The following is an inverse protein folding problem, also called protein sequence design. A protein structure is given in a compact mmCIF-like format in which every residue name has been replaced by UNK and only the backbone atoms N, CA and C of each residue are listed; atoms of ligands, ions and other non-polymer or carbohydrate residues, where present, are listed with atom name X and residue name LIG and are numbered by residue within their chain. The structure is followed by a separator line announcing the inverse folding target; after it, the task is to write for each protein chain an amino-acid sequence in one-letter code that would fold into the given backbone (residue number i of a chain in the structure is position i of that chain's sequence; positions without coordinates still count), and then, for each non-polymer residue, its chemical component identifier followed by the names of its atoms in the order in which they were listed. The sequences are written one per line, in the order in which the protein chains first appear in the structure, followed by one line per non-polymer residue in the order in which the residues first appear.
data_IF_741688562430
#
_entry.id   IF_741688562430
#
_cell.length_a   1.000
_cell.length_b   1.000
_cell.length_c   1.000
_cell.angle_alpha   90.00
_cell.angle_beta   90.00
_cell.angle_gamma   90.00
#
_symmetry.space_group_name_H-M   'P 1'
#
loop_
_entity.id
_entity.type
_entity.pdbx_description
1 polymer ?
#
# COMPACT_ATOMS: atom_id res chain seq x y z
N UNK A 1 6.75 -26.55 31.50
CA UNK A 1 6.98 -27.87 30.87
C UNK A 1 7.02 -28.12 29.01
N UNK A 2 6.58 -27.22 28.37
CA UNK A 2 7.15 -26.99 27.12
C UNK A 2 8.56 -26.97 26.32
N UNK A 3 9.50 -26.40 27.05
CA UNK A 3 10.78 -26.17 26.87
C UNK A 3 11.75 -27.14 26.84
N UNK A 4 11.39 -28.37 27.68
CA UNK A 4 11.91 -29.65 27.71
C UNK A 4 11.84 -30.76 26.19
N UNK A 5 10.44 -30.98 26.08
CA UNK A 5 10.49 -31.81 24.33
C UNK A 5 10.89 -31.06 23.32
N UNK A 6 11.14 -29.93 23.09
CA UNK A 6 11.82 -29.23 22.24
C UNK A 6 13.18 -29.52 21.73
N UNK A 7 13.91 -29.25 23.23
CA UNK A 7 14.92 -29.68 23.11
C UNK A 7 15.84 -31.36 22.67
N UNK A 8 14.78 -32.41 23.61
CA UNK A 8 14.95 -33.53 23.13
C UNK A 8 14.22 -33.91 21.90
N UNK A 9 13.31 -33.64 21.41
CA UNK A 9 13.18 -33.49 19.59
C UNK A 9 14.04 -33.53 18.56
N UNK A 10 15.02 -32.06 18.96
CA UNK A 10 15.70 -31.54 18.15
C UNK A 10 17.02 -32.50 18.44
N UNK A 11 17.16 -33.09 19.89
CA UNK A 11 18.41 -33.95 20.03
C UNK A 11 18.28 -34.99 19.26
N UNK A 12 16.88 -35.51 19.27
CA UNK A 12 16.34 -36.86 18.33
C UNK A 12 16.47 -36.84 17.21
N UNK A 13 16.22 -35.68 16.38
CA UNK A 13 16.55 -35.73 15.01
C UNK A 13 18.02 -35.54 14.59
N UNK A 14 18.99 -34.86 15.58
CA UNK A 14 20.46 -34.48 15.27
C UNK A 14 21.03 -36.11 15.67
N UNK A 15 20.60 -36.74 16.35
CA UNK A 15 21.34 -37.77 16.43
C UNK A 15 21.02 -38.93 15.27
N UNK A 16 19.61 -39.08 14.77
CA UNK A 16 19.42 -40.27 13.55
C UNK A 16 19.81 -39.81 12.30
N UNK A 17 20.32 -37.82 11.98
CA UNK A 17 20.46 -37.68 10.69
C UNK A 17 22.10 -37.56 10.46
N UNK A 18 22.36 -38.15 11.33
CA UNK A 18 24.35 -38.17 11.37
C UNK A 18 24.80 -39.47 10.22
N UNK A 19 23.51 -40.56 10.39
CA UNK A 19 24.21 -41.79 9.95
C UNK A 19 23.14 -42.31 8.49
N UNK A 20 22.37 -41.17 8.13
CA UNK A 20 21.37 -41.81 6.73
C UNK A 20 21.03 -40.61 5.89
N UNK A 21 22.11 -40.44 4.73
CA UNK A 21 21.86 -39.69 3.40
C UNK A 21 22.17 -38.07 3.70
N UNK A 22 23.07 -37.70 2.62
CA UNK A 22 23.33 -36.16 2.22
C UNK A 22 22.26 -35.56 2.54
N UNK A 23 20.75 -36.07 1.51
CA UNK A 23 19.93 -35.01 1.34
C UNK A 23 19.44 -34.75 2.59
N UNK A 24 19.20 -35.37 3.65
CA UNK A 24 18.85 -34.35 4.53
C UNK A 24 19.63 -33.12 5.14
N UNK A 25 20.79 -32.97 4.86
CA UNK A 25 21.46 -32.14 4.90
C UNK A 25 20.76 -30.46 4.49
N UNK A 26 20.78 -30.66 3.19
CA UNK A 26 19.27 -29.73 2.68
C UNK A 26 18.62 -29.10 3.20
N UNK A 27 17.63 -29.97 3.46
CA UNK A 27 16.33 -30.17 4.40
C UNK A 27 16.81 -29.24 5.97
N UNK A 28 17.56 -29.81 6.16
CA UNK A 28 17.83 -28.63 7.50
C UNK A 28 18.15 -27.57 7.62
N UNK A 29 19.29 -26.63 6.24
CA UNK A 29 19.56 -25.92 5.42
C UNK A 29 18.04 -25.16 5.53
N UNK A 30 16.76 -25.47 4.80
CA UNK A 30 16.01 -24.79 4.33
C UNK A 30 14.39 -24.86 5.53
N UNK A 31 14.69 -25.59 6.70
CA UNK A 31 14.01 -25.22 8.15
C UNK A 31 14.98 -24.13 8.78
N UNK A 32 16.55 -23.72 8.84
CA UNK A 32 16.86 -22.70 9.86
C UNK A 32 16.39 -21.36 8.96
N UNK A 33 16.10 -21.20 7.34
CA UNK A 33 15.72 -20.39 6.77
C UNK A 33 14.74 -19.01 6.90
N UNK A 34 14.15 -19.99 7.40
CA UNK A 34 12.64 -19.35 8.08
C UNK A 34 12.50 -19.03 8.99
N UNK A 35 14.29 -18.59 9.94
CA UNK A 35 14.65 -18.02 11.10
C UNK A 35 14.22 -16.21 10.79
N UNK A 36 13.67 -15.86 11.30
CA UNK A 36 13.97 -13.97 11.24
C UNK A 36 14.45 -13.48 11.98
N UNK A 37 15.48 -12.96 11.73
CA UNK A 37 16.40 -11.53 12.09
C UNK A 37 15.64 -10.93 13.01
N UNK A 38 16.29 -10.83 14.14
CA UNK A 38 15.06 -9.48 15.42
C UNK A 38 15.09 -8.23 14.60
N UNK A 39 16.13 -7.04 13.86
CA UNK A 39 15.90 -6.34 13.47
C UNK A 39 14.40 -6.14 12.43
N UNK A 40 14.87 -7.04 11.41
CA UNK A 40 13.52 -7.23 10.77
C UNK A 40 12.21 -7.91 11.25
N UNK A 41 12.26 -8.53 12.06
CA UNK A 41 11.00 -8.69 13.23
C UNK A 41 10.53 -8.09 13.51
N UNK A 42 11.32 -6.87 14.14
CA UNK A 42 10.96 -5.66 14.67
C UNK A 42 10.42 -4.77 13.94
N UNK A 43 10.57 -4.48 12.25
CA UNK A 43 10.26 -3.37 11.77
C UNK A 43 9.27 -3.96 11.11
N UNK A 44 8.56 -5.56 10.68
CA UNK A 44 7.77 -5.84 10.25
C UNK A 44 6.64 -5.89 11.46
N UNK A 45 6.71 -5.99 13.05
CA UNK A 45 5.59 -6.12 13.58
C UNK A 45 4.66 -5.17 13.97
N UNK A 46 4.75 -4.24 13.75
CA UNK A 46 3.95 -3.34 14.20
C UNK A 46 2.60 -3.28 13.07
N UNK A 47 2.74 -3.22 11.87
CA UNK A 47 1.96 -3.67 10.72
C UNK A 47 1.26 -5.30 10.70
N UNK A 48 2.14 -6.32 11.36
CA UNK A 48 1.43 -7.79 10.95
C UNK A 48 0.58 -7.54 12.10
N UNK A 49 0.88 -7.34 13.81
CA UNK A 49 0.13 -7.02 14.39
C UNK A 49 -1.24 -6.10 14.36
N UNK A 50 -1.55 -5.09 13.56
CA UNK A 50 -2.96 -4.79 13.52
C UNK A 50 -3.52 -4.99 12.42
N UNK A 51 -2.85 -5.85 11.29
CA UNK A 51 -3.31 -7.26 10.32
C UNK A 51 -3.81 -8.21 10.86
N UNK A 52 -3.04 -8.81 11.67
CA UNK A 52 -3.89 -9.79 13.04
C UNK A 52 -5.06 -9.59 13.81
N UNK A 53 -5.17 -8.56 14.37
CA UNK A 53 -6.19 -7.37 15.46
C UNK A 53 -7.47 -7.41 13.80
N UNK A 54 -6.90 -7.54 12.89
CA UNK A 54 -7.78 -7.19 11.47
C UNK A 54 -8.34 -7.87 11.16
N UNK A 55 -7.83 -9.59 11.77
CA UNK A 55 -8.43 -10.75 11.15
C UNK A 55 -7.80 -10.70 8.96
N UNK A 56 -6.48 -10.47 8.86
CA UNK A 56 -6.38 -10.06 7.82
C UNK A 56 -4.40 -10.15 7.64
N UNK A 57 -4.11 -11.69 8.11
CA UNK A 57 -2.79 -11.53 8.52
C UNK A 57 -2.09 -11.81 7.01
N UNK A 58 -0.90 -10.98 6.69
CA UNK A 58 -0.17 -12.06 5.26
C UNK A 58 0.78 -12.83 5.43
N UNK A 59 1.17 -13.33 6.94
CA UNK A 59 1.77 -14.51 7.15
C UNK A 59 2.05 -14.68 8.47
N UNK A 60 2.70 -15.55 9.22
CA UNK A 60 2.57 -15.47 10.70
C UNK A 60 3.55 -15.72 11.53
N UNK A 61 4.11 -14.39 11.99
CA UNK A 61 5.22 -14.91 12.99
C UNK A 61 5.25 -15.65 13.91
N UNK A 62 6.13 -16.76 14.71
CA UNK A 62 6.04 -17.42 16.09
C UNK A 62 7.11 -17.75 16.20
N UNK A 63 7.53 -17.52 17.38
CA UNK A 63 8.71 -17.84 17.83
C UNK A 63 9.92 -17.79 16.97
N UNK A 64 10.40 -16.37 16.39
CA UNK A 64 11.19 -15.77 15.68
C UNK A 64 11.11 -16.80 14.20
N UNK A 65 10.17 -17.36 13.97
CA UNK A 65 9.47 -18.05 12.16
C UNK A 65 8.78 -17.61 11.89
N UNK A 66 8.71 -17.36 10.47
CA UNK A 66 7.67 -16.41 9.64
C UNK A 66 7.35 -17.68 9.12
N UNK A 67 6.19 -18.30 9.00
CA UNK A 67 5.66 -18.66 8.57
C UNK A 67 3.69 -18.20 7.27
N UNK A 68 3.56 -19.36 6.24
CA UNK A 68 2.71 -18.83 5.68
C UNK A 68 1.40 -19.35 7.04
N UNK A 69 0.38 -18.35 6.53
CA UNK A 69 -1.06 -18.93 7.20
C UNK A 69 -1.48 -20.05 7.72
N UNK A 70 -1.71 -20.63 8.50
CA UNK A 70 -2.71 -21.79 8.75
C UNK A 70 -3.96 -22.20 8.39
N UNK A 71 -4.77 -23.06 7.98
CA UNK A 71 -6.34 -23.08 7.53
C UNK A 71 -7.47 -22.85 7.91
N UNK A 72 -6.62 -22.47 9.47
CA UNK A 72 -7.72 -22.04 10.72
C UNK A 72 -7.95 -20.60 10.76
N UNK A 73 -6.62 -19.78 10.54
CA UNK A 73 -6.47 -18.29 10.00
C UNK A 73 -6.97 -17.86 8.64
N UNK A 74 -6.99 -18.88 7.95
CA UNK A 74 -7.74 -18.35 6.60
C UNK A 74 -9.14 -18.64 6.58
N UNK A 75 -9.87 -19.62 7.39
CA UNK A 75 -11.30 -19.80 7.68
C UNK A 75 -11.71 -18.53 8.06
N UNK A 76 -10.95 -18.68 9.21
CA UNK A 76 -11.67 -16.93 10.19
C UNK A 76 -11.72 -15.86 9.53
N UNK A 77 -10.43 -15.82 8.74
CA UNK A 77 -10.31 -14.76 7.80
C UNK A 77 -11.52 -14.84 6.51
N UNK A 78 -11.38 -15.32 6.23
CA UNK A 78 -12.97 -15.98 5.55
C UNK A 78 -14.23 -15.27 5.94
N UNK A 79 -14.82 -16.19 6.52
CA UNK A 79 -15.55 -16.17 7.63
C UNK A 79 -16.14 -15.01 8.22
N UNK A 80 -14.88 -13.78 8.76
CA UNK A 80 -15.42 -12.54 8.98
C UNK A 80 -15.26 -11.55 7.59
N UNK A 81 -14.49 -12.14 6.51
CA UNK A 81 -14.74 -11.51 5.14
C UNK A 81 -16.52 -11.29 4.45
N UNK A 82 -16.84 -12.49 5.22
CA UNK A 82 -18.24 -12.73 4.75
C UNK A 82 -19.37 -12.28 5.53
N UNK A 83 -19.04 -12.48 7.18
CA UNK A 83 -19.66 -11.24 7.56
C UNK A 83 -20.11 -10.21 7.11
N UNK A 84 -18.73 -9.59 6.71
CA UNK A 84 -18.81 -8.05 6.72
C UNK A 84 -19.53 -7.95 5.26
N UNK A 85 -19.77 -8.85 4.05
CA UNK A 85 -20.25 -8.86 3.02
C UNK A 85 -22.12 -8.74 3.35
N UNK A 86 -22.31 -9.91 4.17
CA UNK A 86 -23.63 -10.23 4.94
C UNK A 86 -24.49 -8.97 5.43
N UNK A 87 -23.12 -8.44 5.80
CA UNK A 87 -23.83 -7.25 7.37
C UNK A 87 -24.26 -5.84 5.87
N UNK A 88 -23.16 -6.07 5.05
CA UNK A 88 -23.41 -4.95 4.13
C UNK A 88 -24.92 -5.32 3.31
N UNK A 89 -25.21 -6.37 2.58
CA UNK A 89 -26.37 -6.66 2.05
C UNK A 89 -27.67 -6.55 3.29
N UNK A 90 -27.48 -6.67 4.35
CA UNK A 90 -28.64 -6.35 5.28
C UNK A 90 -29.12 -4.49 4.86
N UNK A 91 -27.76 -4.18 5.31
CA UNK A 91 -28.24 -2.32 5.51
C UNK A 91 -28.91 -2.23 3.60
N UNK A 92 -28.52 -2.47 2.69
CA UNK A 92 -29.11 -2.37 1.73
C UNK A 92 -30.65 -2.59 1.38
N UNK A 93 -30.57 -3.72 1.98
CA UNK A 93 -32.22 -4.59 2.04
C UNK A 93 -32.78 -3.45 2.99
N UNK A 94 -32.52 -3.26 4.08
CA UNK A 94 -33.30 -2.34 5.35
C UNK A 94 -33.38 -1.15 5.90
N UNK A 95 -32.27 -0.55 4.96
CA UNK A 95 -32.76 0.79 5.11
C UNK A 95 -33.37 1.50 4.24
N UNK A 96 -34.47 1.86 5.40
CA UNK A 96 -35.45 2.29 4.66
C UNK A 96 -35.17 4.26 4.15
N UNK A 97 -34.60 4.68 4.21
CA UNK A 97 -33.64 6.27 3.26
C UNK A 97 -33.63 5.84 2.27
N UNK A 98 -33.30 4.30 1.88
CA UNK A 98 -33.06 4.03 0.07
C UNK A 98 -34.25 4.26 -0.72
N UNK A 99 -35.71 4.12 0.14
CA UNK A 99 -37.12 4.12 -0.64
C UNK A 99 -37.40 5.47 -1.31
N UNK A 100 -36.69 6.17 -0.60
CA UNK A 100 -36.88 8.21 -0.51
C UNK A 100 -36.22 8.54 -1.57
N UNK A 101 -34.63 8.14 -2.07
CA UNK A 101 -33.53 8.27 -2.62
C UNK A 101 -33.66 8.42 -4.34
N UNK A 102 -33.45 9.37 -4.95
CA UNK A 102 -33.79 9.58 -6.61
C UNK A 102 -33.07 8.29 -7.05
N UNK A 103 -33.44 7.46 -8.11
CA UNK A 103 -32.53 6.17 -8.37
C UNK A 103 -31.15 6.44 -8.62
N UNK A 104 -30.82 7.75 -8.68
CA UNK A 104 -29.20 8.02 -9.13
C UNK A 104 -28.53 7.82 -7.63
N UNK A 105 -28.93 8.42 -6.86
CA UNK A 105 -28.17 8.24 -5.58
C UNK A 105 -28.23 6.79 -5.13
N UNK A 106 -29.06 5.98 -4.61
CA UNK A 106 -29.53 4.69 -4.80
C UNK A 106 -28.29 3.77 -5.54
N UNK A 107 -28.45 3.79 -6.98
CA UNK A 107 -27.00 3.16 -7.77
C UNK A 107 -25.82 3.74 -7.47
N UNK A 108 -25.66 4.97 -7.05
CA UNK A 108 -24.34 5.15 -6.33
C UNK A 108 -24.00 4.60 -4.75
N UNK A 109 -24.90 4.46 -4.01
CA UNK A 109 -24.71 3.77 -3.06
C UNK A 109 -24.96 2.07 -2.91
N UNK A 110 -25.37 1.87 -3.57
CA UNK A 110 -25.41 0.27 -4.16
C UNK A 110 -23.98 -0.05 -4.72
N UNK A 111 -23.39 0.77 -6.00
CA UNK A 111 -22.21 0.68 -6.20
C UNK A 111 -21.07 0.98 -5.31
N UNK A 112 -20.89 1.93 -4.81
CA UNK A 112 -20.19 1.91 -3.70
C UNK A 112 -19.88 1.13 -1.88
N UNK A 113 -20.84 0.28 -2.09
CA UNK A 113 -20.91 -1.00 -1.03
C UNK A 113 -20.39 -2.18 -1.41
N UNK A 114 -21.11 -2.38 -2.77
CA UNK A 114 -20.31 -3.37 -3.73
C UNK A 114 -19.28 -3.32 -4.14
N UNK A 115 -18.50 -2.29 -4.01
CA UNK A 115 -16.85 -1.92 -4.53
C UNK A 115 -16.65 -2.45 -3.27
N UNK A 116 -17.05 -2.44 -2.23
CA UNK A 116 -16.51 -2.71 -0.52
C UNK A 116 -16.35 -4.24 -0.04
N UNK A 117 -17.35 -4.86 -0.48
CA UNK A 117 -17.71 -5.87 -0.17
C UNK A 117 -16.38 -6.88 -1.56
N UNK A 118 -16.36 -6.43 -3.14
CA UNK A 118 -15.38 -6.87 -3.64
C UNK A 118 -14.11 -6.62 -2.87
N UNK A 119 -14.00 -5.21 -2.68
CA UNK A 119 -12.43 -5.11 -1.97
C UNK A 119 -12.25 -5.89 -0.85
N UNK A 120 -12.82 -6.33 0.02
CA UNK A 120 -12.41 -6.88 1.22
C UNK A 120 -12.42 -8.55 0.41
N UNK A 121 -13.28 -9.33 0.00
CA UNK A 121 -13.12 -10.34 -0.81
C UNK A 121 -12.04 -10.53 -1.55
N UNK A 122 -11.77 -9.88 -2.31
CA UNK A 122 -10.39 -10.22 -3.05
C UNK A 122 -9.31 -10.01 -2.13
N UNK A 123 -9.49 -8.94 -0.89
CA UNK A 123 -8.22 -8.36 -0.15
C UNK A 123 -8.12 -10.19 1.03
N UNK A 124 -8.94 -10.68 0.85
CA UNK A 124 -9.00 -12.11 1.98
C UNK A 124 -8.26 -12.83 1.07
N UNK A 125 -8.96 -13.31 -0.31
CA UNK A 125 -8.79 -14.23 -1.60
C UNK A 125 -7.02 -14.04 -1.40
N UNK A 126 -6.75 -12.96 -1.79
CA UNK A 126 -4.90 -12.92 -2.19
C UNK A 126 -4.05 -12.82 -0.99
N UNK A 127 -4.56 -12.44 0.23
CA UNK A 127 -3.71 -12.54 1.84
C UNK A 127 -3.68 -14.86 1.31
N UNK A 128 -4.54 -14.93 1.29
CA UNK A 128 -4.97 -16.71 1.46
C UNK A 128 -4.23 -17.42 0.22
N UNK A 129 -4.40 -16.90 -0.80
CA UNK A 129 -3.47 -17.52 -2.30
C UNK A 129 -1.92 -16.92 -2.15
N UNK A 130 -1.85 -16.16 -1.94
CA UNK A 130 -0.64 -15.43 -1.62
C UNK A 130 0.32 -15.30 -0.69
N UNK A 131 -0.17 -16.39 0.58
CA UNK A 131 0.52 -16.22 1.74
C UNK A 131 2.28 -16.73 1.87
N UNK A 132 2.09 -17.97 1.38
CA UNK A 132 3.27 -18.30 0.68
C UNK A 132 4.52 -17.30 0.09
N UNK A 133 3.69 -16.46 -1.12
CA UNK A 133 5.02 -15.84 -1.62
C UNK A 133 4.85 -14.43 -0.77
N UNK A 134 3.76 -13.91 0.21
CA UNK A 134 4.59 -12.92 1.27
C UNK A 134 5.84 -13.84 2.17
N UNK A 135 5.48 -14.71 2.65
CA UNK A 135 6.45 -15.24 3.30
C UNK A 135 7.86 -15.68 2.37
N UNK A 136 7.77 -15.90 1.27
CA UNK A 136 9.20 -15.77 0.10
C UNK A 136 9.89 -14.08 -0.22
N UNK A 137 8.44 -13.44 -0.15
CA UNK A 137 9.25 -11.95 -0.02
C UNK A 137 10.38 -11.45 1.05
N UNK A 138 9.29 -11.90 2.01
CA UNK A 138 10.60 -11.70 3.53
C UNK A 138 12.02 -11.81 3.71
N UNK A 139 11.27 -13.55 2.99
CA UNK A 139 12.61 -14.22 3.60
C UNK A 139 13.55 -14.02 2.16
N UNK A 140 13.24 -13.40 1.20
CA UNK A 140 14.26 -12.67 0.27
C UNK A 140 14.78 -11.59 0.71
N UNK A 141 13.85 -10.48 0.96
CA UNK A 141 14.58 -9.58 2.06
C UNK A 141 15.80 -10.10 3.28
N UNK A 142 15.25 -11.16 3.92
CA UNK A 142 16.61 -11.40 5.50
C UNK A 142 17.78 -11.84 4.01
N UNK A 143 17.27 -12.63 3.06
CA UNK A 143 18.78 -13.05 2.31
C UNK A 143 19.85 -11.87 1.96
N UNK A 144 18.91 -10.61 1.12
CA UNK A 144 19.98 -9.59 1.17
C UNK A 144 20.40 -8.53 2.53
N UNK A 145 19.54 -9.08 3.73
CA UNK A 145 20.06 -8.03 4.54
C UNK A 145 21.59 -9.38 5.07
N UNK A 146 21.34 -10.35 5.05
CA UNK A 146 22.78 -10.90 5.20
C UNK A 146 23.92 -11.36 4.47
N UNK A 147 23.82 -10.22 3.24
CA UNK A 147 24.56 -10.17 2.45
C UNK A 147 25.39 -9.16 2.76
N UNK A 148 24.36 -7.42 2.73
CA UNK A 148 24.95 -6.50 3.56
C UNK A 148 25.33 -6.42 4.74
N UNK A 149 26.12 -7.53 5.76
CA UNK A 149 26.29 -8.00 7.01
C UNK A 149 26.26 -6.62 8.27
N UNK A 150 26.75 -5.56 7.25
CA UNK A 150 26.78 -4.56 8.23
C UNK A 150 25.95 -3.26 8.55
N UNK A 151 24.80 -3.48 7.51
CA UNK A 151 23.74 -2.62 7.97
C UNK A 151 22.11 -3.64 8.53
N UNK A 152 22.97 -3.27 9.70
CA UNK A 152 21.41 -2.90 10.75
C UNK A 152 20.31 -2.02 9.73
N UNK A 153 19.11 -2.85 9.97
CA UNK A 153 17.64 -2.00 9.85
C UNK A 153 17.91 -0.52 10.97
N UNK A 154 17.67 0.57 10.73
CA UNK A 154 18.11 1.99 11.36
C UNK A 154 16.96 1.48 12.56
N UNK A 155 17.14 1.82 13.47
CA UNK A 155 16.11 2.17 14.63
C UNK A 155 14.86 3.49 14.45
N UNK A 156 15.57 4.30 13.83
CA UNK A 156 14.12 5.35 13.09
C UNK A 156 13.55 4.67 12.48
N UNK A 157 13.99 3.84 11.13
CA UNK A 157 13.04 3.38 10.49
C UNK A 157 12.05 2.04 11.21
N UNK A 158 12.16 1.61 12.37
CA UNK A 158 11.58 0.60 13.50
C UNK A 158 10.24 1.37 14.32
N UNK A 159 11.07 2.99 14.27
CA UNK A 159 10.03 3.90 15.52
C UNK A 159 9.21 4.55 14.27
N UNK A 160 10.21 4.89 12.99
CA UNK A 160 8.81 5.22 12.19
C UNK A 160 7.22 4.20 11.66
N UNK A 161 7.81 3.83 11.40
CA UNK A 161 7.08 2.04 11.19
C UNK A 161 5.87 2.33 12.42
N UNK A 162 6.08 2.54 13.64
CA UNK A 162 5.20 2.14 14.50
C UNK A 162 4.28 3.34 14.92
N UNK A 163 5.33 4.85 13.89
CA UNK A 163 4.51 6.36 14.40
C UNK A 163 3.79 6.15 13.10
N UNK A 164 3.62 5.68 12.20
CA UNK A 164 2.77 5.71 10.57
C UNK A 164 1.80 5.02 11.35
N UNK A 165 1.99 3.62 11.93
CA UNK A 165 0.44 2.58 12.34
C UNK A 165 -0.01 3.23 13.60
N UNK A 166 0.55 3.79 14.53
CA UNK A 166 -0.05 4.73 15.22
C UNK A 166 -0.95 5.77 15.22
N UNK A 167 -0.64 6.59 14.24
CA UNK A 167 -1.14 7.86 13.75
C UNK A 167 -2.57 7.06 13.05
N UNK A 168 -2.27 6.37 12.37
CA UNK A 168 -3.50 5.59 11.50
C UNK A 168 -4.21 5.51 11.74
N UNK A 169 -4.34 4.03 13.02
CA UNK A 169 -5.17 3.79 14.08
C UNK A 169 -5.49 4.52 15.16
N UNK A 170 -4.86 5.21 15.53
CA UNK A 170 -5.32 6.77 16.61
C UNK A 170 -6.57 8.06 15.58
N UNK A 171 -6.07 8.01 14.34
CA UNK A 171 -7.21 8.81 13.11
C UNK A 171 -8.65 8.11 13.03
N UNK A 172 -8.44 6.83 13.32
CA UNK A 172 -9.71 6.01 13.00
C UNK A 172 -10.05 5.94 14.02
N UNK A 173 -9.86 5.57 15.18
CA UNK A 173 -10.38 5.26 16.95
C UNK A 173 -11.04 7.06 16.53
N UNK A 174 -10.24 8.52 16.83
CA UNK A 174 -11.06 9.04 16.52
C UNK A 174 -12.04 9.63 15.68
N UNK A 175 -12.06 9.22 14.68
CA UNK A 175 -13.52 9.13 13.63
C UNK A 175 -14.26 8.11 14.21
N UNK A 176 -14.14 7.10 14.63
CA UNK A 176 -14.76 6.22 15.36
C UNK A 176 -16.16 7.24 16.68
N UNK A 177 -14.76 7.34 17.49
CA UNK A 177 -15.36 8.49 18.64
C UNK A 177 -16.65 9.27 18.36
N UNK A 178 -15.96 9.77 17.28
CA UNK A 178 -17.18 11.48 17.12
C UNK A 178 -18.10 10.78 16.57
N UNK A 179 -18.31 9.31 15.58
CA UNK A 179 -19.61 8.97 15.56
C UNK A 179 -20.38 8.54 16.16
N UNK A 180 -20.03 7.96 17.42
CA UNK A 180 -20.50 7.57 18.31
C UNK A 180 -21.36 8.67 19.31
N UNK A 181 -20.54 9.96 19.24
CA UNK A 181 -20.95 11.24 20.02
C UNK A 181 -22.22 11.66 19.09
N UNK A 182 -22.17 11.76 17.95
CA UNK A 182 -22.70 12.55 16.95
C UNK A 182 -24.10 11.50 16.29
N UNK A 183 -24.04 10.23 15.87
CA UNK A 183 -25.10 9.49 15.11
C UNK A 183 -25.50 8.12 16.14
N UNK A 184 -26.04 7.50 16.37
CA UNK A 184 -26.80 6.38 16.42
C UNK A 184 -25.36 4.89 15.91
N UNK A 185 -24.74 4.61 16.60
CA UNK A 185 -23.42 3.82 16.32
C UNK A 185 -24.23 2.47 16.00
N UNK A 186 -24.26 1.87 14.24
CA UNK A 186 -24.45 1.05 13.53
C UNK A 186 -23.11 0.18 13.72
N UNK A 187 -23.51 -1.33 14.44
CA UNK A 187 -22.24 -2.58 14.13
C UNK A 187 -21.39 -1.97 12.53
N UNK A 188 -22.41 -1.60 11.43
CA UNK A 188 -22.02 -1.38 10.12
C UNK A 188 -21.02 -0.41 9.71
N UNK A 189 -21.27 0.59 10.61
CA UNK A 189 -20.14 2.25 10.60
C UNK A 189 -19.06 1.40 11.24
N UNK A 190 -18.69 0.18 12.35
CA UNK A 190 -17.86 -0.22 12.86
C UNK A 190 -16.78 -0.70 11.74
N UNK A 191 -17.61 -1.69 10.97
CA UNK A 191 -17.24 -2.50 9.70
C UNK A 191 -16.61 -1.81 8.93
N UNK A 192 -16.71 -1.14 8.50
CA UNK A 192 -16.65 -0.11 7.24
C UNK A 192 -15.62 0.68 7.56
N UNK A 193 -15.25 1.00 9.32
CA UNK A 193 -13.61 1.83 9.44
C UNK A 193 -12.91 0.78 9.62
N UNK A 194 -13.07 -0.58 9.85
CA UNK A 194 -12.31 -1.62 10.16
C UNK A 194 -11.87 -1.93 9.11
N UNK A 195 -12.53 -1.77 7.28
CA UNK A 195 -11.99 -2.11 6.26
C UNK A 195 -10.99 -1.01 5.76
N UNK A 196 -12.06 0.54 5.75
CA UNK A 196 -11.20 1.18 5.78
C UNK A 196 -9.98 1.31 6.17
N UNK A 197 -9.45 1.13 7.63
CA UNK A 197 -7.86 1.16 8.11
C UNK A 197 -7.39 0.12 7.49
N UNK A 198 -7.83 -1.52 7.38
CA UNK A 198 -7.39 -2.58 6.59
C UNK A 198 -6.63 -2.16 5.15
N UNK A 199 -7.40 -1.40 4.28
CA UNK A 199 -6.79 -0.80 2.89
C UNK A 199 -6.11 -0.01 3.19
N UNK A 200 -5.81 1.16 4.09
CA UNK A 200 -5.03 1.95 4.59
C UNK A 200 -3.22 1.41 5.24
N UNK A 201 -3.77 0.25 5.85
CA UNK A 201 -2.70 -0.32 6.45
C UNK A 201 -2.03 -1.24 5.24
N UNK A 202 -2.32 -1.51 4.23
CA UNK A 202 -1.73 -2.45 3.37
C UNK A 202 -0.80 -1.52 2.02
N UNK A 203 -1.85 -0.11 2.40
CA UNK A 203 -0.55 0.84 1.46
C UNK A 203 0.59 1.30 2.29
N UNK A 204 0.52 1.17 3.87
CA UNK A 204 1.32 1.36 4.34
C UNK A 204 2.40 0.44 4.12
N UNK A 205 2.15 -0.83 4.62
CA UNK A 205 3.00 -2.10 4.25
C UNK A 205 3.51 -1.86 3.07
N UNK A 206 2.84 -1.48 2.05
CA UNK A 206 3.80 -1.52 0.49
C UNK A 206 5.04 -0.36 0.47
N UNK A 207 4.05 0.80 1.06
CA UNK A 207 5.18 1.97 1.07
C UNK A 207 6.48 1.52 1.68
N UNK A 208 6.25 0.90 3.17
CA UNK A 208 7.45 0.50 4.21
C UNK A 208 8.19 -0.79 3.33
N UNK A 209 8.06 -1.55 2.49
CA UNK A 209 8.39 -2.46 1.74
C UNK A 209 9.45 -1.91 0.54
N UNK A 210 9.01 -1.10 -0.56
CA UNK A 210 9.56 -0.05 -1.08
C UNK A 210 10.32 0.60 -0.74
N UNK A 211 10.08 1.25 0.87
CA UNK A 211 11.12 2.30 1.12
C UNK A 211 12.29 1.08 1.23
N UNK A 212 12.49 0.08 1.81
CA UNK A 212 13.27 -1.16 2.60
C UNK A 212 14.26 -1.59 1.57
N UNK A 213 13.63 -1.57 0.20
CA UNK A 213 14.05 -2.53 -1.16
C UNK A 213 14.99 -1.42 -1.94
N UNK A 214 14.36 0.33 -2.08
CA UNK A 214 15.36 1.19 -2.07
C UNK A 214 16.87 1.32 -1.36
N UNK A 215 16.47 1.11 0.00
CA UNK A 215 17.78 1.42 0.60
C UNK A 215 18.80 0.24 0.34
N UNK A 216 18.77 -0.92 0.33
CA UNK A 216 19.15 -2.08 -0.35
C UNK A 216 19.74 -1.93 -1.86
N UNK A 217 19.07 -1.15 -2.34
CA UNK A 217 19.88 -1.08 -3.71
C UNK A 217 20.53 0.29 -3.68
N UNK A 218 20.16 1.47 -3.09
CA UNK A 218 21.10 1.97 -2.97
C UNK A 218 22.55 2.03 -2.00
N UNK A 219 22.37 0.83 -1.08
CA UNK A 219 23.40 0.33 -0.54
C UNK A 219 24.53 -0.04 -1.98
N UNK A 220 23.79 -1.26 -2.46
CA UNK A 220 24.38 -1.68 -3.63
C UNK A 220 24.98 -1.36 -4.59
N UNK A 221 24.49 -0.10 -5.08
CA UNK A 221 25.28 1.10 -5.77
C UNK A 221 26.28 1.55 -5.29
N UNK A 222 26.52 1.92 -3.67
CA UNK A 222 27.50 2.48 -3.22
C UNK A 222 28.33 1.55 -3.23
N UNK A 223 28.45 0.62 -3.11
CA UNK A 223 29.82 -0.72 -2.51
C UNK A 223 29.64 -1.26 -4.16
N UNK A 224 28.78 -0.81 -5.47
CA UNK A 224 29.63 -0.83 -6.95
C UNK A 224 30.52 0.03 -7.30
N UNK A 225 30.04 1.35 -6.76
CA UNK A 225 30.94 2.35 -7.40
C UNK A 225 32.10 2.36 -6.23
N UNK A 226 32.37 2.24 -5.13
CA UNK A 226 33.69 2.17 -4.14
C UNK A 226 34.41 0.92 -4.97
N UNK A 227 33.91 -0.14 -5.43
CA UNK A 227 34.58 -1.41 -6.22
C UNK A 227 35.36 -0.82 -7.46
N UNK A 228 33.93 -0.05 -7.89
CA UNK A 228 34.90 0.46 -9.68
C UNK A 228 36.05 1.51 -9.20
N UNK A 229 36.06 2.52 -7.99
CA UNK A 229 37.31 2.94 -7.97
C UNK A 229 38.75 2.09 -7.22
N UNK A 230 38.15 1.09 -6.75
CA UNK A 230 39.15 0.45 -6.24
C UNK A 230 40.26 -0.49 -7.39
N UNK A 231 39.28 -1.04 -8.28
CA UNK A 231 39.58 -1.92 -9.69
C UNK A 231 40.65 -0.79 -10.49
N UNK A 232 40.01 -0.09 -10.21
CA UNK A 232 41.00 1.14 -11.47
C UNK A 232 41.91 0.74 -11.00
N UNK A 233 42.49 1.11 -9.49
CA UNK A 233 43.44 0.85 -9.05
C UNK A 233 44.31 -0.33 -8.64
N UNK A 234 43.42 -0.75 -9.03
CA UNK A 234 44.34 -2.65 -8.50
C UNK A 234 44.71 -3.31 -9.44
N UNK A 235 44.02 -2.48 -10.74
CA UNK A 235 44.33 -3.34 -11.94
C UNK A 235 45.84 -3.49 -12.53
N UNK A 236 46.95 -2.66 -11.61
CA UNK A 236 48.42 -2.83 -11.92
C UNK A 236 49.06 -4.15 -11.34
N UNK A 237 48.17 -4.21 -10.71
CA UNK A 237 48.78 -5.87 -9.20
C UNK A 237 48.20 -7.48 -10.03
N UNK A 238 47.48 -7.20 -11.20
CA UNK A 238 47.17 -9.08 -11.53
C UNK A 238 46.60 -10.22 -10.67
N UNK A 239 45.68 -9.60 -10.37
CA UNK A 239 45.23 -10.72 -9.27
C UNK A 239 43.10 -10.55 -9.63
N UNK A 240 42.77 -11.31 -10.93
CA UNK A 240 41.74 -11.76 -12.09
C UNK A 240 40.52 -12.33 -11.41
N UNK A 241 41.53 -13.21 -10.27
CA UNK A 241 40.31 -15.17 -9.85
C UNK A 241 39.29 -14.02 -8.79
N UNK A 242 39.57 -12.85 -7.58
CA UNK A 242 39.26 -12.77 -6.85
C UNK A 242 37.77 -11.22 -7.46
N UNK A 243 38.09 -10.52 -8.08
CA UNK A 243 37.14 -9.70 -8.57
C UNK A 243 35.97 -10.39 -9.55
N UNK A 244 35.84 -11.42 -10.03
CA UNK A 244 35.33 -12.36 -10.73
C UNK A 244 34.30 -12.45 -9.71
N UNK A 245 35.02 -13.19 -8.27
CA UNK A 245 33.93 -14.01 -7.47
C UNK A 245 33.14 -12.38 -6.37
N UNK A 246 33.51 -11.44 -6.78
CA UNK A 246 33.16 -10.93 -6.05
C UNK A 246 31.90 -10.01 -6.51
N UNK A 247 32.04 -9.84 -7.82
CA UNK A 247 31.30 -9.51 -9.48
C UNK A 247 30.21 -10.47 -9.26
N UNK A 248 30.44 -11.59 -9.30
CA UNK A 248 28.94 -12.48 -9.53
C UNK A 248 28.43 -12.47 -8.16
N UNK A 249 29.26 -12.08 -7.27
CA UNK A 249 28.27 -12.41 -5.72
C UNK A 249 27.23 -10.77 -5.61
N UNK A 250 27.76 -9.52 -5.89
CA UNK A 250 27.12 -8.50 -6.16
C UNK A 250 25.79 -8.96 -7.56
N UNK A 251 26.49 -9.62 -8.56
CA UNK A 251 25.33 -9.34 -9.26
C UNK A 251 23.87 -10.43 -8.36
N UNK A 252 24.27 -11.83 -7.72
CA UNK A 252 23.31 -12.39 -7.54
C UNK A 252 22.25 -11.35 -6.50
N UNK A 253 22.96 -10.59 -6.06
CA UNK A 253 22.27 -9.69 -4.88
C UNK A 253 21.42 -8.75 -5.34
N UNK A 254 21.90 -8.16 -6.55
CA UNK A 254 21.06 -7.42 -7.14
C UNK A 254 19.88 -8.21 -7.94
N UNK A 255 19.74 -9.20 -8.45
CA UNK A 255 19.22 -10.41 -9.17
C UNK A 255 17.95 -10.39 -7.74
N UNK A 256 18.38 -10.84 -6.74
CA UNK A 256 17.42 -10.74 -5.69
C UNK A 256 16.85 -9.83 -5.32
N UNK A 257 17.36 -8.22 -5.34
CA UNK A 257 16.81 -7.24 -4.67
C UNK A 257 15.34 -7.02 -5.93
N UNK A 258 16.08 -7.17 -6.88
CA UNK A 258 14.75 -7.00 -7.93
C UNK A 258 13.88 -8.53 -8.07
N UNK A 259 14.28 -9.42 -7.66
CA UNK A 259 13.09 -10.54 -7.64
C UNK A 259 12.01 -10.25 -6.53
N UNK A 260 12.69 -10.01 -5.22
CA UNK A 260 11.88 -9.23 -4.41
C UNK A 260 11.05 -8.28 -4.17
N UNK A 261 11.65 -6.98 -5.60
CA UNK A 261 10.69 -5.85 -5.97
C UNK A 261 9.77 -6.33 -6.93
N UNK A 262 10.18 -7.37 -7.16
CA UNK A 262 8.87 -7.78 -8.41
C UNK A 262 7.89 -8.65 -7.34
N UNK A 263 8.22 -9.49 -6.99
CA UNK A 263 7.26 -10.36 -5.51
C UNK A 263 6.33 -9.14 -5.09
N UNK A 264 7.21 -8.26 -4.44
CA UNK A 264 6.28 -7.01 -3.59
C UNK A 264 5.43 -6.44 -4.46
N UNK A 265 5.52 -6.10 -5.69
CA UNK A 265 4.88 -5.45 -6.68
C UNK A 265 3.60 -6.38 -7.07
N UNK A 266 3.61 -7.58 -7.25
CA UNK A 266 2.72 -8.83 -7.61
C UNK A 266 1.77 -8.52 -5.96
N UNK A 267 2.27 -8.63 -5.08
CA UNK A 267 1.58 -8.77 -3.64
C UNK A 267 0.55 -7.40 -3.46
N UNK A 268 1.32 -6.23 -3.84
CA UNK A 268 0.50 -4.79 -3.49
C UNK A 268 -0.14 -4.52 -4.87
N UNK A 269 0.04 -4.85 -5.72
CA UNK A 269 -0.62 -4.07 -6.91
C UNK A 269 -2.04 -4.50 -6.73
N UNK A 270 -2.92 -5.60 -6.68
CA UNK A 270 -4.24 -5.79 -6.31
C UNK A 270 -5.02 -4.63 -5.52
N UNK A 271 -4.18 -5.15 -4.35
CA UNK A 271 -4.77 -4.34 -2.84
C UNK A 271 -4.70 -2.77 -3.21
N UNK A 272 -3.89 -2.62 -3.28
CA UNK A 272 -3.39 -1.00 -3.76
C UNK A 272 -4.53 -0.21 -4.96
N UNK A 273 -4.47 -0.76 -6.31
CA UNK A 273 -5.19 -0.55 -7.41
C UNK A 273 -6.83 -0.48 -6.81
N UNK A 274 -7.46 -1.78 -6.07
CA UNK A 274 -8.38 -1.72 -5.47
C UNK A 274 -8.72 -0.49 -4.37
N UNK A 275 -7.74 -0.37 -4.25
CA UNK A 275 -7.55 0.99 -3.24
C UNK A 275 -7.91 2.13 -3.55
N UNK A 276 -7.10 2.75 -4.82
CA UNK A 276 -7.30 3.41 -5.32
C UNK A 276 -8.41 3.59 -6.59
N UNK A 277 -8.59 2.71 -7.20
CA UNK A 277 -10.20 2.62 -7.39
C UNK A 277 -11.10 3.36 -6.88
N UNK A 278 -10.42 2.40 -5.74
CA UNK A 278 -11.98 2.56 -4.70
C UNK A 278 -11.48 4.49 -3.87
N UNK A 279 -10.71 4.66 -3.80
CA UNK A 279 -10.62 5.96 -3.48
C UNK A 279 -10.68 7.00 -4.70
N UNK A 280 -10.66 6.54 -5.97
CA UNK A 280 -11.50 7.68 -7.15
C UNK A 280 -13.04 7.41 -7.54
N UNK A 281 -13.32 6.36 -6.80
CA UNK A 281 -14.79 6.20 -7.04
C UNK A 281 -15.46 6.44 -5.60
N UNK A 282 -14.92 6.98 -4.76
CA UNK A 282 -14.81 7.60 -3.64
C UNK A 282 -14.97 9.25 -3.84
N UNK A 283 -14.82 9.71 -5.46
CA UNK A 283 -14.78 10.56 -5.75
C UNK A 283 -16.14 11.12 -5.65
N UNK A 284 -17.47 10.67 -5.13
CA UNK A 284 -18.81 10.79 -4.46
C UNK A 284 -18.19 11.79 -3.16
N UNK A 285 -17.18 11.34 -1.81
CA UNK A 285 -16.59 12.68 -1.19
C UNK A 285 -16.30 13.47 -1.62
N UNK A 286 -15.36 13.23 -2.66
CA UNK A 286 -14.68 14.45 -3.54
C UNK A 286 -16.51 15.32 -3.82
N UNK A 287 -16.99 14.78 -4.62
CA UNK A 287 -18.50 15.89 -4.73
C UNK A 287 -19.29 15.93 -3.59
N UNK A 288 -19.41 15.35 -2.70
CA UNK A 288 -20.09 15.70 -1.20
C UNK A 288 -19.28 16.95 -0.76
N UNK A 289 -17.69 16.23 -0.78
CA UNK A 289 -16.78 18.21 -0.52
C UNK A 289 -17.25 18.56 -1.02
N UNK A 290 -17.51 18.90 -2.30
CA UNK A 290 -17.44 19.83 -3.30
C UNK A 290 -19.06 20.15 -3.44
N UNK A 291 -19.88 19.87 -3.47
CA UNK A 291 -21.32 19.89 -2.91
C UNK A 291 -21.72 20.42 -2.06
N UNK A 292 -20.69 20.13 -0.94
CA UNK A 292 -20.45 21.25 0.57
C UNK A 292 -19.66 22.48 0.50
N UNK A 293 -19.18 22.67 -0.64
CA UNK A 293 -17.95 23.94 -0.75
C UNK A 293 -19.26 24.76 -2.03
N UNK A 294 -19.61 23.89 -2.93
CA UNK A 294 -20.86 24.82 -3.43
C UNK A 294 -21.90 24.83 -3.07
N UNK A 295 -22.21 24.28 -1.95
CA UNK A 295 -23.66 24.80 -0.87
C UNK A 295 -23.27 26.13 -0.44
N UNK A 296 -22.27 25.93 0.10
CA UNK A 296 -21.46 27.63 0.97
C UNK A 296 -21.59 28.59 -0.68
N UNK A 297 -20.73 28.31 -1.65
CA UNK A 297 -20.68 29.56 -2.42
C UNK A 297 -22.37 29.49 -2.99
N UNK A 298 -22.80 28.92 -3.52
CA UNK A 298 -24.46 29.15 -4.20
C UNK A 298 -25.28 29.91 -3.18
N UNK A 299 -24.60 29.59 -1.68
CA UNK A 299 -25.56 30.78 -0.45
C UNK A 299 -24.87 31.80 -0.77
N UNK A 300 -23.87 32.27 -0.72
CA UNK A 300 -23.05 33.24 -1.22
C UNK A 300 -23.72 34.00 -2.31
N UNK A 301 -24.09 33.23 -3.41
CA UNK A 301 -24.49 33.47 -5.10
C UNK A 301 -25.54 33.54 -5.14
N UNK A 302 -26.66 33.22 -3.80
CA UNK A 302 -27.90 33.72 -4.01
C UNK A 302 -28.23 34.71 -3.12
N UNK A 303 -27.37 35.19 -1.93
CA UNK A 303 -27.52 36.48 -1.69
C UNK A 303 -26.67 37.50 -2.84
N UNK A 304 -26.34 36.92 -3.70
CA UNK A 304 -25.79 37.67 -4.36
C UNK A 304 -26.77 38.34 -5.88
N UNK A 305 -27.53 36.97 -6.14
CA UNK A 305 -28.19 36.66 -7.36
C UNK A 305 -29.66 37.58 -6.90
N UNK A 306 -30.29 37.63 -6.10
CA UNK A 306 -31.44 38.22 -5.27
C UNK A 306 -31.21 39.56 -5.48
N UNK A 307 -29.97 40.22 -5.66
CA UNK A 307 -29.93 41.56 -5.26
C UNK A 307 -29.67 41.90 -7.18
N UNK A 308 -29.85 40.87 -7.82
CA UNK A 308 -29.43 41.09 -9.55
C UNK A 308 -30.31 40.86 -10.28
N UNK A 309 -31.44 42.12 -11.43
CA UNK A 309 -32.17 41.28 -11.57
C UNK A 309 -32.22 40.91 -13.67
N UNK A 310 -31.26 39.67 -13.40
CA UNK A 310 -31.23 39.31 -15.14
C UNK A 310 -32.27 38.21 -15.32
N UNK A 311 -33.03 38.24 -16.29
CA UNK A 311 -34.02 36.66 -16.77
C UNK A 311 -33.52 36.28 -17.73
N UNK A 312 -32.68 36.11 -17.96
CA UNK A 312 -32.59 35.23 -19.56
C UNK A 312 -31.65 34.37 -18.51
N UNK A 313 -30.42 34.27 -17.83
CA UNK A 313 -30.15 33.25 -17.03
C UNK A 313 -30.92 32.02 -16.03
N UNK A 314 -32.15 32.70 -15.90
CA UNK A 314 -32.70 32.31 -14.89
C UNK A 314 -33.42 30.77 -15.60
N UNK A 315 -33.52 30.66 -16.68
CA UNK A 315 -34.15 28.91 -16.57
C UNK A 315 -33.42 27.76 -16.22
N UNK A 316 -32.10 27.70 -16.76
CA UNK A 316 -31.03 26.54 -16.60
C UNK A 316 -30.63 27.03 -15.27
N UNK A 317 -30.67 28.07 -14.32
CA UNK A 317 -30.02 28.24 -13.04
C UNK A 317 -31.04 27.89 -12.18
N UNK A 318 -32.59 28.07 -12.75
CA UNK A 318 -34.02 27.92 -11.71
C UNK A 318 -34.12 26.03 -11.80
N UNK A 319 -33.32 24.94 -13.10
CA UNK A 319 -33.30 24.21 -12.71
C UNK A 319 -32.35 23.37 -11.44
N UNK A 320 -31.31 23.94 -11.72
CA UNK A 320 -29.91 24.08 -10.80
C UNK A 320 -30.01 24.19 -9.50
N UNK A 321 -31.23 25.19 -9.32
CA UNK A 321 -30.75 25.67 -7.86
C UNK A 321 -32.43 25.34 -7.61
N UNK A 322 -33.38 24.74 -8.11
CA UNK A 322 -34.17 23.94 -7.33
C UNK A 322 -33.96 22.89 -6.76
N UNK A 323 -32.70 21.84 -7.84
CA UNK A 323 -32.11 20.84 -7.29
C UNK A 323 -31.34 21.04 -6.12
N UNK A 324 -30.41 22.40 -6.37
CA UNK A 324 -29.89 22.53 -5.02
C UNK A 324 -30.56 23.27 -3.74
N UNK A 325 -31.79 23.97 -4.18
CA UNK A 325 -32.99 23.66 -3.34
C UNK A 325 -33.57 22.21 -2.73
N UNK A 326 -33.81 21.56 -3.28
CA UNK A 326 -34.16 20.25 -2.89
C UNK A 326 -33.03 19.63 -2.33
N UNK A 327 -31.74 19.80 -2.46
CA UNK A 327 -30.44 19.22 -1.39
C UNK A 327 -30.38 20.05 -0.29
N UNK A 328 -30.49 21.04 -0.80
CA UNK A 328 -30.45 22.34 0.81
C UNK A 328 -31.39 22.02 1.90
N UNK A 329 -32.67 21.90 1.07
CA UNK A 329 -33.92 21.58 2.11
C UNK A 329 -33.15 20.28 2.61
N UNK A 330 -33.50 19.27 1.99
CA UNK A 330 -32.55 18.00 2.31
C UNK A 330 -31.37 18.47 3.63
N UNK A 331 -30.69 18.99 3.58
CA UNK A 331 -29.56 19.42 4.64
C UNK A 331 -30.45 19.98 5.40
N UNK A 332 -31.17 21.23 5.50
CA UNK A 332 -31.92 21.35 6.50
C UNK A 332 -32.86 20.28 7.57
N UNK A 333 -33.70 19.83 6.67
CA UNK A 333 -34.91 19.14 7.40
C UNK A 333 -34.12 17.47 7.96
N UNK A 334 -32.74 17.13 7.23
CA UNK A 334 -32.15 16.66 8.14
C UNK A 334 -31.63 17.86 8.87
N UNK A 335 -32.20 17.68 10.47
CA UNK A 335 -31.52 18.89 11.98
C UNK A 335 -29.76 17.58 11.90
N UNK A 336 -28.92 17.96 11.10
CA UNK A 336 -28.04 17.13 11.34
C UNK A 336 -27.23 18.82 12.15
N UNK A 337 -27.46 18.79 14.04
CA UNK A 337 -27.05 19.48 14.67
C UNK A 337 -25.30 19.35 14.74
N UNK A 338 -24.52 20.46 14.32
CA UNK A 338 -22.88 20.85 14.16
C UNK A 338 -22.81 20.17 12.61
N UNK A 339 -23.11 20.70 11.32
CA UNK A 339 -22.43 20.59 9.90
C UNK A 339 -21.24 21.13 9.92
N UNK A 340 -20.86 21.80 10.68
CA UNK A 340 -19.42 21.98 10.95
C UNK A 340 -18.19 21.10 11.43
N UNK A 341 -18.24 20.51 12.02
CA UNK A 341 -17.57 18.89 12.88
C UNK A 341 -17.47 18.21 11.27
N UNK A 342 -18.38 17.71 10.59
CA UNK A 342 -18.45 16.79 9.71
C UNK A 342 -17.84 17.08 8.67
N UNK A 343 -17.41 18.65 7.79
CA UNK A 343 -17.04 18.94 7.04
C UNK A 343 -15.91 19.27 7.25
N UNK A 344 -15.66 19.45 8.82
CA UNK A 344 -13.33 19.24 9.03
C UNK A 344 -13.73 18.09 9.09
N UNK A 345 -14.46 16.68 9.32
CA UNK A 345 -13.68 15.54 9.56
C UNK A 345 -13.70 14.85 8.27
N UNK A 346 -14.72 15.00 6.80
CA UNK A 346 -14.41 15.21 5.25
C UNK A 346 -12.96 15.69 4.62
N UNK A 347 -13.02 16.82 5.49
CA UNK A 347 -11.78 17.32 4.94
C UNK A 347 -10.15 16.66 5.43
N UNK A 348 -9.88 16.82 6.89
CA UNK A 348 -9.28 15.78 7.39
C UNK A 348 -8.92 14.21 7.05
N UNK A 349 -10.25 13.76 6.49
CA UNK A 349 -10.08 12.10 5.64
C UNK A 349 -9.58 12.00 4.35
N UNK A 350 -10.23 13.42 3.66
CA UNK A 350 -9.77 13.47 1.80
C UNK A 350 -7.84 13.83 1.88
N UNK A 351 -7.27 14.51 3.47
CA UNK A 351 -6.27 15.42 3.48
C UNK A 351 -5.36 13.70 3.56
N UNK A 352 -6.21 13.11 4.49
CA UNK A 352 -4.99 11.69 4.79
C UNK A 352 -4.84 10.92 3.49
N UNK A 353 -6.23 10.79 2.89
CA UNK A 353 -5.93 10.24 1.57
C UNK A 353 -4.76 10.83 0.49
N UNK A 354 -5.09 11.92 0.55
CA UNK A 354 -4.07 12.40 -0.42
C UNK A 354 -2.76 12.03 0.07
N UNK A 355 -2.86 12.46 1.27
CA UNK A 355 -1.03 12.46 1.55
C UNK A 355 -0.80 10.91 1.84
N UNK A 356 -1.16 9.84 1.93
CA UNK A 356 -1.03 8.55 1.85
C UNK A 356 -0.34 8.35 0.35
N UNK A 357 -1.46 8.99 -1.04
CA UNK A 357 -1.01 8.85 -2.37
C UNK A 357 0.15 9.34 -2.32
N UNK A 358 0.33 10.68 -1.84
CA UNK A 358 1.50 11.72 -2.36
C UNK A 358 3.02 10.62 -1.87
N UNK A 359 3.13 10.31 -0.58
CA UNK A 359 3.46 9.09 -0.09
C UNK A 359 4.23 8.15 -0.42
N UNK A 360 3.26 7.58 -0.92
CA UNK A 360 3.64 6.02 -1.72
C UNK A 360 4.37 6.58 -3.31
N UNK A 361 3.69 7.61 -4.06
CA UNK A 361 4.18 7.70 -4.99
C UNK A 361 5.58 8.25 -5.70
N UNK A 362 5.85 9.65 -3.80
CA UNK A 362 7.13 9.77 -3.79
C UNK A 362 8.32 8.81 -3.30
N UNK A 363 8.27 7.65 -2.54
CA UNK A 363 8.76 6.50 -2.07
C UNK A 363 8.94 5.72 -3.71
N UNK A 364 7.78 5.52 -4.37
CA UNK A 364 8.26 5.08 -5.83
C UNK A 364 9.07 5.33 -6.48
N UNK A 365 8.74 7.36 -6.66
CA UNK A 365 9.90 7.73 -8.04
C UNK A 365 11.52 8.12 -6.93
N UNK A 366 11.56 7.78 -5.94
CA UNK A 366 13.25 7.56 -5.47
C UNK A 366 13.39 6.04 -5.67
N UNK A 367 12.46 5.03 -5.62
CA UNK A 367 13.06 3.91 -5.61
C UNK A 367 13.80 3.67 -7.01
N UNK A 368 12.83 4.08 -8.30
CA UNK A 368 12.86 4.17 -9.42
C UNK A 368 14.03 4.93 -10.06
N UNK A 369 14.27 6.48 -9.38
CA UNK A 369 15.89 7.03 -9.87
C UNK A 369 16.76 6.20 -9.53
N UNK A 370 16.81 5.52 -7.96
CA UNK A 370 17.76 4.08 -7.26
C UNK A 370 17.88 3.09 -8.44
N UNK A 371 16.98 2.33 -9.22
CA UNK A 371 16.76 1.64 -9.99
C UNK A 371 17.81 1.93 -11.48
N UNK A 372 17.44 3.26 -11.94
CA UNK A 372 17.87 3.58 -12.80
C UNK A 372 19.31 3.97 -12.74
N UNK A 373 19.97 4.10 -11.33
CA UNK A 373 21.42 4.71 -11.01
C UNK A 373 21.81 3.50 -11.02
N UNK A 374 21.40 1.96 -11.09
CA UNK A 374 22.03 1.04 -11.52
C UNK A 374 22.59 0.75 -12.38
N UNK A 375 21.72 1.21 -13.72
CA UNK A 375 22.17 0.98 -14.71
C UNK A 375 23.00 1.59 -15.28
N UNK A 376 22.98 2.97 -14.79
CA UNK A 376 24.47 3.69 -15.16
C UNK A 376 26.07 2.95 -14.71
N UNK A 377 25.69 2.76 -12.96
CA UNK A 377 26.44 2.16 -12.49
C UNK A 377 27.10 0.74 -13.19
N UNK A 378 26.47 -0.01 -13.59
CA UNK A 378 26.62 -1.34 -14.74
C UNK A 378 27.25 -0.93 -16.07
N UNK A 379 26.64 0.34 -16.40
CA UNK A 379 27.13 0.71 -17.51
C UNK A 379 28.67 1.21 -17.89
N UNK A 380 28.92 1.97 -16.48
CA UNK A 380 30.22 2.51 -16.20
C UNK A 380 31.49 0.85 -15.94
N UNK A 381 31.00 0.07 -15.57
CA UNK A 381 31.43 -1.28 -15.33
C UNK A 381 31.84 -1.89 -16.93
N UNK A 382 31.11 -1.55 -18.09
CA UNK A 382 31.22 -2.29 -18.48
C UNK A 382 32.01 -1.92 -19.98
N UNK A 383 32.44 -0.36 -19.57
CA UNK A 383 33.20 0.25 -20.58
C UNK A 383 34.91 -0.18 -20.37
N UNK A 384 35.40 -0.85 -18.85
CA UNK A 384 36.53 -1.74 -18.36
C UNK A 384 36.59 -2.92 -19.39
N UNK A 385 38.11 -3.10 -19.80
CA UNK A 385 38.15 -4.15 -20.46
C UNK A 385 37.71 -5.82 -19.97
N UNK A 386 36.62 -6.22 -19.93
CA UNK A 386 35.90 -6.82 -19.46
C UNK A 386 35.66 -8.15 -20.47
N UNK A 387 35.78 -9.31 -19.31
CA UNK A 387 35.20 -10.80 -20.34
C UNK A 387 34.37 -11.25 -20.99
N UNK A 388 34.27 -11.49 -22.38
CA UNK A 388 33.19 -11.82 -22.57
C UNK A 388 32.12 -12.66 -21.87
N UNK A 389 32.31 -12.82 -21.00
CA UNK A 389 31.22 -13.95 -19.95
C UNK A 389 30.60 -12.83 -19.22
N UNK A 390 31.50 -11.88 -18.79
CA UNK A 390 30.99 -10.76 -17.52
C UNK A 390 30.27 -9.92 -18.45
N UNK A 391 30.50 -9.44 -19.63
CA UNK A 391 29.54 -8.79 -20.71
C UNK A 391 28.33 -9.38 -20.84
N UNK A 392 28.20 -10.63 -20.96
CA UNK A 392 26.86 -11.24 -21.20
C UNK A 392 26.01 -11.26 -19.90
N UNK A 393 26.92 -11.33 -18.85
CA UNK A 393 25.93 -11.34 -17.39
C UNK A 393 25.61 -9.86 -17.29
N UNK A 394 26.11 -8.69 -17.62
CA UNK A 394 25.76 -7.21 -17.78
C UNK A 394 24.41 -7.24 -18.65
N UNK A 395 24.36 -7.45 -19.77
CA UNK A 395 23.29 -7.42 -20.67
C UNK A 395 22.51 -8.36 -20.30
N UNK A 396 22.30 -9.63 -19.13
CA UNK A 396 21.63 -10.16 -18.73
C UNK A 396 20.68 -9.25 -17.25
N UNK A 397 21.63 -8.81 -16.67
CA UNK A 397 21.01 -7.84 -16.09
C UNK A 397 20.73 -6.62 -16.33
N UNK A 398 21.19 -6.05 -17.10
CA UNK A 398 20.72 -4.87 -17.61
C UNK A 398 19.12 -5.01 -18.69
N UNK A 399 18.94 -6.77 -18.96
CA UNK A 399 17.36 -7.30 -19.48
C UNK A 399 16.28 -7.12 -18.19
N UNK A 400 17.01 -7.79 -17.34
CA UNK A 400 15.96 -7.73 -16.04
C UNK A 400 15.87 -6.55 -15.37
N UNK A 401 16.73 -5.38 -15.59
CA UNK A 401 16.66 -3.93 -14.80
C UNK A 401 15.66 -3.22 -15.59
N UNK A 402 15.40 -3.30 -16.83
CA UNK A 402 14.52 -2.95 -18.20
C UNK A 402 13.52 -3.35 -18.07
N UNK A 403 13.24 -4.76 -17.68
CA UNK A 403 12.26 -5.83 -17.25
C UNK A 403 11.44 -5.09 -15.63
N UNK A 404 12.17 -4.70 -14.86
CA UNK A 404 11.82 -4.60 -13.55
C UNK A 404 11.20 -2.66 -13.93
N UNK A 405 12.05 -2.63 -14.23
CA UNK A 405 11.41 -0.84 -14.64
C UNK A 405 9.99 -1.05 -15.75
N UNK A 406 10.30 -1.69 -16.83
CA UNK A 406 9.04 -1.94 -17.76
C UNK A 406 7.51 -2.58 -16.58
N UNK A 407 7.96 -3.49 -16.32
CA UNK A 407 7.00 -3.92 -14.86
C UNK A 407 6.34 -2.96 -14.13
N UNK A 408 7.25 -2.24 -13.37
CA UNK A 408 6.85 -0.87 -12.42
C UNK A 408 5.88 0.16 -13.32
N UNK A 409 6.41 -0.12 -14.67
CA UNK A 409 5.33 1.25 -15.80
C UNK A 409 4.57 0.59 -16.35
N UNK A 410 4.36 -0.78 -16.36
CA UNK A 410 3.27 -1.18 -17.17
C UNK A 410 1.69 -2.06 -16.77
N UNK A 411 1.70 -1.02 -15.36
CA UNK A 411 0.40 -1.22 -14.75
C UNK A 411 -0.56 -0.49 -15.67
N UNK A 412 -1.15 -1.15 -16.57
CA UNK A 412 -1.28 -0.04 -18.07
C UNK A 412 -2.95 0.65 -17.52
N UNK A 413 -3.48 0.38 -16.35
CA UNK A 413 -4.58 1.47 -16.03
C UNK A 413 -4.35 3.00 -15.77
N UNK A 414 -2.97 2.87 -14.71
CA UNK A 414 -2.59 3.97 -14.22
C UNK A 414 -1.16 4.14 -13.54
N UNK A 415 -0.27 4.94 -14.44
CA UNK A 415 1.00 4.53 -14.06
C UNK A 415 1.24 5.84 -12.48
N UNK A 416 1.61 5.31 -11.56
CA UNK A 416 1.54 5.88 -10.45
C UNK A 416 3.19 6.21 -10.29
N UNK A 417 3.36 7.17 -10.77
CA UNK A 417 4.55 7.87 -11.21
C UNK A 417 4.83 9.32 -9.89
N UNK A 418 5.78 10.41 -9.87
CA UNK A 418 5.56 11.51 -9.71
C UNK A 418 4.59 12.25 -9.83
N UNK A 419 3.69 11.94 -11.13
CA UNK A 419 2.90 13.26 -11.67
C UNK A 419 1.87 12.56 -11.57
N UNK A 420 1.27 11.57 -10.70
CA UNK A 420 0.23 11.18 -10.84
C UNK A 420 -1.05 11.92 -9.40
N UNK A 421 0.29 12.36 -8.20
CA UNK A 421 -0.80 13.55 -7.31
C UNK A 421 -0.78 14.89 -8.37
N UNK A 422 0.34 15.55 -9.01
CA UNK A 422 -0.26 16.30 -9.63
C UNK A 422 -1.15 16.71 -10.78
N UNK A 423 -1.51 15.14 -11.52
CA UNK A 423 -2.74 15.32 -12.38
C UNK A 423 -3.72 15.57 -11.40
N UNK A 424 -3.93 14.51 -10.28
CA UNK A 424 -5.66 14.55 -9.57
C UNK A 424 -5.18 16.16 -9.09
N UNK A 425 -4.19 16.34 -8.28
CA UNK A 425 -4.40 18.28 -7.97
C UNK A 425 -4.97 18.87 -9.40
N UNK A 426 -4.37 18.67 -10.77
CA UNK A 426 -4.72 19.86 -11.66
C UNK A 426 -6.10 19.03 -12.12
N UNK A 427 -6.62 17.98 -12.31
CA UNK A 427 -8.03 17.82 -12.02
C UNK A 427 -8.90 18.69 -11.00
N UNK A 428 -8.85 18.17 -10.37
CA UNK A 428 -9.25 19.01 -8.90
C UNK A 428 -9.31 20.36 -9.13
N UNK A 429 -8.08 21.06 -9.61
CA UNK A 429 -7.93 22.29 -9.84
C UNK A 429 -9.08 22.98 -10.91
N UNK A 430 -9.28 22.09 -11.87
CA UNK A 430 -9.71 22.19 -13.05
C UNK A 430 -11.82 22.49 -12.69
N UNK A 431 -11.92 20.65 -12.37
CA UNK A 431 -13.29 20.83 -11.62
C UNK A 431 -13.56 22.07 -10.56
N UNK A 432 -12.84 22.79 -9.75
CA UNK A 432 -12.72 23.70 -8.58
C UNK A 432 -13.22 25.06 -9.88
N UNK A 433 -12.24 25.21 -10.81
CA UNK A 433 -12.23 26.61 -11.56
C UNK A 433 -13.97 26.08 -12.20
N UNK A 434 -14.15 25.33 -12.70
CA UNK A 434 -15.54 25.14 -13.87
C UNK A 434 -16.23 25.29 -13.00
N UNK A 435 -16.60 24.96 -11.63
CA UNK A 435 -17.48 24.99 -10.52
C UNK A 435 -17.69 26.25 -10.12
N UNK A 436 -16.21 27.33 -10.03
CA UNK A 436 -16.62 28.61 -9.83
C UNK A 436 -17.03 29.44 -10.57
N UNK A 437 -16.27 29.24 -11.94
CA UNK A 437 -17.03 30.02 -13.12
C UNK A 437 -18.78 29.90 -13.26
N UNK A 438 -19.35 28.09 -12.99
CA UNK A 438 -20.92 28.24 -12.69
C UNK A 438 -21.54 29.28 -11.82
N UNK A 439 -20.84 29.60 -10.84
CA UNK A 439 -21.23 30.01 -9.76
C UNK A 439 -21.11 31.27 -9.77
N UNK A 440 -20.14 32.08 -10.23
CA UNK A 440 -19.76 33.47 -10.89
C UNK A 440 -20.35 34.31 -12.31
N UNK A 441 -20.46 33.17 -12.92
CA UNK A 441 -21.67 33.65 -14.47
C UNK A 441 -23.32 33.20 -13.93
#
# INVERSE_FOLDING_TARGET
MFKTTRREYIKKIKFRTNKLCPSLNYLQNDFLDNYLDADLQKYLFPINLVQFVLFSPKYNIRDNFITSNNRTINCISLLISFCFILSYIIIIAFDDPIKKFEKLLLTLFVLKYFLYCVGCGLNSIVNIIQSDTHVMLILTIQKIKKYFKLVTIDNRSIIISWVHVLILCSFYILYYLFHIIKEKLTLTMVFTYLLLLLADLNTVYMLRMIKLLRNYLVLWITEMKQFNTSVVNEYHSNKPTRLLVFWQTKVSVLKRILDATYICKELCEIPVRLNLYRKFLDKHTILQIFFHISGVVLYCCYIYAVSSECPSFNRAFIKFVKLLRYFQFYLNNFQIPNMGSYTLFLFMFTLKNITLLFLISFEREKYFVALKNTEVVLLMTTVADVSPDERLAYKTLRRLNRAAYKMMNSSSMVTVDAKLPLRIISVLATYVIVLLQFAFL
#
